data_IF_992202442744
#
_entry.id   IF_992202442744
#
_cell.length_a   1.000
_cell.length_b   1.000
_cell.length_c   1.000
_cell.angle_alpha   90.00
_cell.angle_beta   90.00
_cell.angle_gamma   90.00
#
_symmetry.space_group_name_H-M   'P 1'
#
loop_
_entity.id
_entity.type
_entity.pdbx_description
1 polymer ?
#
# COMPACT_ATOMS: atom_id res chain seq x y z
N UNK A 1 -9.36 -9.56 7.00
CA UNK A 1 -8.45 -8.22 7.07
C UNK A 1 -7.34 -8.12 5.68
N UNK A 2 -7.33 -6.90 5.59
CA UNK A 2 -5.97 -7.21 4.44
C UNK A 2 -4.20 -6.65 4.35
N UNK A 3 -4.08 -7.17 4.37
CA UNK A 3 -2.42 -7.23 4.23
C UNK A 3 -2.16 -6.47 2.72
N UNK A 4 -1.24 -5.36 3.32
CA UNK A 4 -0.92 -4.38 2.05
C UNK A 4 0.84 -4.74 2.51
N UNK A 5 1.68 -5.37 1.52
CA UNK A 5 2.78 -5.37 1.35
C UNK A 5 3.54 -4.42 0.95
N UNK A 6 4.61 -3.58 0.88
CA UNK A 6 4.81 -2.43 0.03
C UNK A 6 6.39 -2.90 -0.13
N UNK A 7 6.95 -3.30 -1.15
CA UNK A 7 8.66 -2.98 -1.58
C UNK A 7 8.78 -1.52 -1.96
N UNK A 8 9.94 -1.08 -0.97
CA UNK A 8 10.00 0.46 -1.16
C UNK A 8 11.56 0.51 -1.95
N UNK A 9 11.50 1.13 -2.99
CA UNK A 9 12.45 1.84 -3.47
C UNK A 9 12.41 3.40 -3.81
N UNK A 10 13.51 3.73 -4.14
CA UNK A 10 13.95 5.38 -4.23
C UNK A 10 12.96 6.08 -5.47
N UNK A 11 12.47 5.84 -6.35
CA UNK A 11 11.69 6.20 -7.06
C UNK A 11 10.68 5.44 -7.48
N UNK A 12 10.00 4.16 -7.10
CA UNK A 12 8.99 3.71 -7.20
C UNK A 12 8.71 2.54 -6.07
N UNK A 13 7.29 2.71 -5.67
CA UNK A 13 7.18 1.31 -4.82
C UNK A 13 6.61 0.11 -5.19
N UNK A 14 6.58 -1.24 -5.01
CA UNK A 14 5.94 -2.26 -5.45
C UNK A 14 4.72 -2.78 -4.66
N UNK A 15 3.92 -3.02 -4.76
CA UNK A 15 2.58 -3.06 -3.57
C UNK A 15 1.60 -4.65 -4.32
N UNK A 16 1.33 -5.34 -3.14
CA UNK A 16 0.80 -6.39 -3.23
C UNK A 16 0.04 -6.30 -2.30
N UNK A 17 -1.51 -7.39 -2.24
CA UNK A 17 -2.94 -7.44 -1.31
C UNK A 17 -2.71 -8.73 -0.93
N UNK A 18 -3.08 -9.25 -0.08
CA UNK A 18 -3.83 -10.55 0.53
C UNK A 18 -4.55 -10.01 1.71
N UNK A 19 -5.55 -11.55 1.77
CA UNK A 19 -6.48 -11.43 3.10
C UNK A 19 -5.59 -12.41 4.36
N UNK A 20 -6.36 -12.95 5.17
CA UNK A 20 -5.71 -14.07 5.40
C UNK A 20 -5.89 -15.66 5.39
N UNK A 21 -6.75 -15.55 4.23
CA UNK A 21 -6.47 -16.72 3.67
C UNK A 21 -5.98 -16.87 2.85
N UNK A 22 -5.01 -15.79 1.64
CA UNK A 22 -4.47 -16.11 1.04
C UNK A 22 -5.15 -15.49 -0.31
N UNK A 23 -6.24 -14.81 0.02
CA UNK A 23 -6.64 -14.41 -1.34
C UNK A 23 -6.19 -13.39 -1.96
N UNK A 24 -5.68 -13.34 -3.32
CA UNK A 24 -4.99 -11.81 -3.93
C UNK A 24 -6.08 -10.82 -3.94
N UNK A 25 -5.81 -9.75 -3.80
CA UNK A 25 -6.68 -8.61 -4.16
C UNK A 25 -6.13 -7.92 -5.42
N UNK A 26 -4.74 -7.44 -4.85
CA UNK A 26 -4.05 -7.05 -6.14
C UNK A 26 -2.59 -7.73 -6.01
N UNK A 27 -2.41 -8.78 -6.49
CA UNK A 27 -1.09 -9.31 -7.54
C UNK A 27 -0.33 -8.21 -7.44
N UNK A 28 -0.02 -7.58 -8.14
CA UNK A 28 1.04 -6.43 -8.48
C UNK A 28 0.51 -4.76 -8.65
N UNK A 29 1.53 -3.67 -7.93
CA UNK A 29 0.81 -2.63 -8.45
C UNK A 29 2.03 -1.45 -7.73
N UNK A 30 2.54 -0.78 -9.19
CA UNK A 30 3.25 0.03 -8.87
C UNK A 30 3.51 1.17 -9.03
N UNK A 31 3.91 1.98 -7.96
CA UNK A 31 3.69 3.38 -7.97
C UNK A 31 5.25 4.06 -7.72
N UNK A 32 4.72 5.55 -8.65
CA UNK A 32 5.91 6.71 -8.74
C UNK A 32 6.46 6.87 -6.92
N UNK A 33 7.29 7.29 -6.33
CA UNK A 33 7.23 8.21 -5.70
C UNK A 33 6.98 9.53 -5.44
N UNK A 34 6.06 10.18 -5.43
CA UNK A 34 5.48 11.14 -5.99
C UNK A 34 4.05 10.97 -5.55
N UNK A 35 3.24 12.25 -6.15
CA UNK A 35 2.00 12.91 -5.39
C UNK A 35 0.89 12.06 -6.36
N UNK A 36 0.93 11.71 -7.45
CA UNK A 36 0.46 11.01 -8.31
C UNK A 36 0.13 9.33 -7.92
N UNK A 37 1.34 8.83 -7.86
CA UNK A 37 1.71 7.43 -7.23
C UNK A 37 0.64 7.27 -6.15
N UNK A 38 0.96 8.21 -4.66
CA UNK A 38 0.40 8.05 -3.86
C UNK A 38 -0.82 8.44 -3.77
N UNK A 39 -1.39 8.75 -4.67
CA UNK A 39 -2.62 9.40 -4.97
C UNK A 39 -3.63 7.78 -5.36
N UNK A 40 -3.13 7.07 -6.38
CA UNK A 40 -3.52 6.24 -6.99
C UNK A 40 -3.63 4.98 -5.49
N UNK A 41 -2.43 4.73 -4.98
CA UNK A 41 -2.01 4.43 -3.41
C UNK A 41 -3.57 4.08 -2.93
N UNK A 42 -3.69 5.20 -2.62
CA UNK A 42 -4.63 5.67 -1.47
C UNK A 42 -6.31 5.30 -2.65
N UNK A 43 -6.33 5.59 -3.63
CA UNK A 43 -7.72 5.04 -4.51
C UNK A 43 -7.92 3.31 -4.46
N UNK A 44 -6.89 2.86 -4.56
CA UNK A 44 -6.44 1.53 -4.81
C UNK A 44 -7.39 0.98 -3.28
N UNK A 45 -6.59 1.24 -2.23
CA UNK A 45 -6.63 0.66 -0.81
C UNK A 45 -8.21 1.35 -0.27
N UNK A 46 -8.53 2.25 -0.37
CA UNK A 46 -10.03 2.64 0.31
C UNK A 46 -11.03 1.88 -0.84
N UNK A 47 -10.55 1.50 -2.28
CA UNK A 47 -12.04 1.10 -2.89
C UNK A 47 -11.59 -0.61 -2.09
N UNK A 48 -10.59 -0.96 -1.85
CA UNK A 48 -10.35 -2.48 -1.39
C UNK A 48 -11.43 -2.37 0.19
N UNK A 49 -11.10 -1.50 1.00
CA UNK A 49 -12.06 -1.19 2.23
C UNK A 49 -13.15 -1.23 1.73
N UNK A 50 -13.77 -0.30 1.21
CA UNK A 50 -15.07 0.08 0.84
C UNK A 50 -15.71 -1.08 0.37
N UNK A 51 -14.95 -2.20 -0.67
CA UNK A 51 -15.68 -3.39 -1.19
C UNK A 51 -15.59 -4.73 -0.06
N UNK A 52 -14.75 -4.70 0.30
CA UNK A 52 -14.66 -5.74 1.71
C UNK A 52 -15.15 -5.89 2.66
N UNK A 53 -14.48 -4.85 3.22
CA UNK A 53 -15.74 -3.87 4.85
C UNK A 53 -14.05 -4.83 5.68
N UNK A 54 -13.27 -4.56 5.11
CA UNK A 54 -12.29 -5.03 5.98
C UNK A 54 -11.06 -4.18 6.42
N UNK A 55 -10.26 -4.05 7.65
CA UNK A 55 -9.49 -3.07 7.70
C UNK A 55 -7.87 -3.76 6.87
N UNK A 56 -7.25 -2.10 6.77
CA UNK A 56 -5.90 -2.15 6.53
C UNK A 56 -5.00 -2.85 7.22
N UNK A 57 -3.84 -3.84 6.89
CA UNK A 57 -2.33 -3.35 8.27
C UNK A 57 -1.68 -3.84 6.77
N UNK A 58 -0.58 -2.17 6.89
CA UNK A 58 0.47 -2.20 6.18
C UNK A 58 1.87 -2.09 6.41
N UNK A 59 2.72 -3.32 5.73
CA UNK A 59 4.25 -3.49 5.88
C UNK A 59 5.07 -2.73 5.01
N UNK A 60 6.05 -2.39 5.50
CA UNK A 60 6.71 -2.05 4.67
C UNK A 60 8.22 -2.60 4.79
N UNK A 61 8.90 -2.81 3.23
CA UNK A 61 10.01 -3.32 3.41
C UNK A 61 11.25 -2.04 4.21
N UNK A 62 11.64 -3.05 4.88
CA UNK A 62 12.74 -1.65 5.19
C UNK A 62 14.17 -1.56 4.55
N UNK A 63 14.23 -0.56 3.47
CA UNK A 63 14.93 -0.02 2.54
C UNK A 63 15.68 1.20 3.32
N UNK A 64 15.68 1.72 4.87
CA UNK A 64 16.00 3.04 5.25
C UNK A 64 15.65 4.27 4.67
N UNK A 65 15.47 5.27 4.75
CA UNK A 65 15.37 6.65 4.91
C UNK A 65 14.09 7.35 3.34
N UNK A 66 13.93 5.91 2.67
CA UNK A 66 13.10 5.77 1.90
C UNK A 66 11.61 5.71 1.98
N UNK A 67 11.34 5.14 2.68
CA UNK A 67 9.76 4.68 3.48
C UNK A 67 9.36 6.32 3.91
N UNK A 68 9.87 7.48 4.37
CA UNK A 68 9.66 8.46 4.79
C UNK A 68 8.56 9.44 4.26
N UNK A 69 8.01 8.77 2.91
CA UNK A 69 7.17 9.71 2.12
C UNK A 69 5.72 8.81 2.21
N UNK A 70 6.18 7.53 2.42
CA UNK A 70 5.18 6.17 2.66
C UNK A 70 4.43 6.32 4.01
N UNK A 71 5.72 7.19 5.28
CA UNK A 71 5.25 6.85 6.59
C UNK A 71 4.18 8.12 7.00
N UNK A 72 4.43 9.29 6.15
CA UNK A 72 3.68 10.48 6.24
C UNK A 72 2.17 9.91 5.50
N UNK A 73 1.95 9.42 4.63
CA UNK A 73 0.98 9.03 3.82
C UNK A 73 -0.43 8.16 4.59
N UNK A 74 1.03 7.29 4.56
CA UNK A 74 -0.03 5.88 5.77
C UNK A 74 -1.00 6.31 7.11
N UNK A 75 -0.43 7.93 7.50
CA UNK A 75 -1.03 8.36 8.83
C UNK A 75 -2.17 8.70 8.11
N UNK A 76 -2.04 9.12 7.29
CA UNK A 76 -3.82 9.89 6.25
C UNK A 76 -4.99 8.72 6.08
N UNK A 77 -4.33 7.09 5.78
CA UNK A 77 -5.36 6.46 5.97
C UNK A 77 -5.71 5.82 6.59
N UNK A 78 -6.70 6.02 7.51
CA UNK A 78 -7.17 5.49 8.94
C UNK A 78 -8.59 5.10 8.66
#
# INVERSE_FOLDING_TARGET
MLYVGIDVAKYKHDIAVIDSEGTIFVKHLQISNDREGFTKLQATLTNLQKTTGDKLQIALEDTGHYCFNLLLISMIIK
#
